data_IF_005843516644
#
_entry.id   IF_005843516644
#
_cell.length_a   1.000
_cell.length_b   1.000
_cell.length_c   1.000
_cell.angle_alpha   90.00
_cell.angle_beta   90.00
_cell.angle_gamma   90.00
#
_symmetry.space_group_name_H-M   'P 1'
#
loop_
_entity.id
_entity.type
_entity.pdbx_description
1 polymer ?
#
# COMPACT_ATOMS: atom_id res chain seq x y z
N UNK A 1 -33.48 -2.16 7.40
CA UNK A 1 -32.12 -1.35 7.46
C UNK A 1 -31.73 -0.73 7.86
N UNK A 2 -30.62 -1.37 8.51
CA UNK A 2 -30.02 -0.27 9.41
C UNK A 2 -29.11 0.40 9.48
N UNK A 3 -29.21 1.34 9.99
CA UNK A 3 -27.97 2.64 10.07
C UNK A 3 -27.10 2.28 10.41
N UNK A 4 -25.53 2.01 9.31
CA UNK A 4 -24.53 1.93 9.61
C UNK A 4 -23.44 3.50 9.19
N UNK A 5 -22.53 3.42 10.19
CA UNK A 5 -21.40 4.46 10.34
C UNK A 5 -20.24 3.77 9.82
N UNK A 6 -19.50 3.66 9.20
CA UNK A 6 -18.33 3.12 8.81
C UNK A 6 -17.12 4.09 8.60
N UNK A 7 -15.80 3.42 9.13
CA UNK A 7 -14.45 3.92 9.29
C UNK A 7 -13.29 2.95 8.36
N UNK A 8 -12.47 3.53 8.05
CA UNK A 8 -11.03 2.51 7.68
C UNK A 8 -10.04 2.98 8.19
N UNK A 9 -9.50 2.17 9.03
CA UNK A 9 -8.37 2.66 10.00
C UNK A 9 -6.94 1.05 9.11
N UNK A 10 -5.89 2.05 9.42
CA UNK A 10 -4.96 1.25 8.86
C UNK A 10 -4.43 -0.04 9.85
N UNK A 11 -4.37 -0.10 11.26
CA UNK A 11 -4.68 -1.15 11.77
C UNK A 11 -5.09 -1.31 13.01
N UNK A 12 -5.59 -2.52 13.52
CA UNK A 12 -6.33 -3.36 14.29
C UNK A 12 -6.76 -2.29 15.68
N UNK A 13 -5.51 -1.96 16.00
CA UNK A 13 -5.23 -1.31 17.34
C UNK A 13 -5.69 0.24 17.15
N UNK A 14 -5.67 0.77 15.90
CA UNK A 14 -6.39 2.04 15.68
C UNK A 14 -7.85 2.22 15.37
N UNK A 15 -8.28 0.88 15.02
CA UNK A 15 -9.84 0.77 15.38
C UNK A 15 -10.21 0.46 16.38
N UNK A 16 -9.89 -0.23 17.08
CA UNK A 16 -9.80 -0.71 18.72
C UNK A 16 -10.21 0.69 19.64
N UNK A 17 -9.23 1.47 19.32
CA UNK A 17 -8.97 3.00 20.12
C UNK A 17 -10.24 3.71 19.89
N UNK A 18 -10.62 3.78 18.60
CA UNK A 18 -11.54 4.40 18.18
C UNK A 18 -12.80 3.73 18.41
N UNK A 19 -13.36 2.51 18.69
CA UNK A 19 -14.14 1.58 19.36
C UNK A 19 -14.37 1.83 21.05
N UNK A 20 -13.25 2.71 21.86
CA UNK A 20 -13.08 2.91 22.76
C UNK A 20 -13.58 4.24 22.86
N UNK A 21 -13.57 5.00 22.05
CA UNK A 21 -13.83 6.43 22.37
C UNK A 21 -15.12 6.47 22.34
N UNK A 22 -15.86 5.58 21.32
CA UNK A 22 -17.17 5.17 21.42
C UNK A 22 -17.99 5.08 21.96
N UNK A 23 -17.59 4.15 22.66
CA UNK A 23 -18.03 3.11 24.03
C UNK A 23 -17.75 4.03 25.16
N UNK A 24 -17.17 5.50 25.39
CA UNK A 24 -17.15 6.28 26.42
C UNK A 24 -17.96 7.20 26.06
N UNK A 25 -18.27 7.25 25.00
CA UNK A 25 -19.70 8.34 24.19
C UNK A 25 -20.96 7.60 24.32
N UNK A 26 -20.97 6.43 25.29
CA UNK A 26 -22.43 6.13 25.52
C UNK A 26 -22.72 4.99 24.08
N UNK A 27 -22.13 4.51 23.17
CA UNK A 27 -21.94 3.39 22.08
C UNK A 27 -22.07 2.02 22.67
N UNK A 28 -23.23 1.19 22.45
CA UNK A 28 -22.92 0.03 23.24
C UNK A 28 -21.90 -0.87 22.45
N UNK A 29 -21.31 -2.04 22.73
CA UNK A 29 -20.27 -2.87 22.19
C UNK A 29 -21.37 -3.87 20.99
N UNK A 30 -21.85 -4.37 21.25
CA UNK A 30 -22.93 -5.20 19.73
C UNK A 30 -23.35 -3.96 19.24
N UNK A 31 -23.06 -2.70 18.97
CA UNK A 31 -23.30 -1.73 17.92
C UNK A 31 -21.69 -1.71 16.69
N UNK A 32 -20.72 -2.31 17.51
CA UNK A 32 -19.74 -2.19 16.98
C UNK A 32 -19.46 -3.48 16.47
N UNK A 33 -18.40 -3.31 15.25
CA UNK A 33 -18.18 -4.53 14.10
C UNK A 33 -16.78 -4.00 13.72
N UNK A 34 -15.29 -4.32 14.29
CA UNK A 34 -14.54 -4.37 13.80
C UNK A 34 -13.64 -5.60 12.70
N UNK A 35 -13.45 -5.63 11.55
CA UNK A 35 -13.10 -6.39 10.57
C UNK A 35 -12.51 -5.80 9.47
N UNK A 36 -11.35 -6.96 9.07
CA UNK A 36 -10.42 -6.83 7.91
C UNK A 36 -10.85 -7.03 6.28
N UNK A 37 -10.88 -5.78 5.74
CA UNK A 37 -11.07 -5.88 4.20
C UNK A 37 -9.68 -6.02 3.49
N UNK A 38 -10.00 -7.25 2.92
CA UNK A 38 -9.01 -7.29 1.82
C UNK A 38 -9.86 -6.80 0.71
N UNK A 39 -9.24 -6.31 -0.41
CA UNK A 39 -9.64 -6.01 -1.89
C UNK A 39 -9.95 -6.85 -2.62
N UNK A 40 -10.44 -7.97 -2.97
CA UNK A 40 -11.01 -8.99 -3.53
C UNK A 40 -10.18 -8.95 -4.87
N UNK A 41 -8.90 -9.57 -5.34
CA UNK A 41 -8.48 -10.22 -6.56
C UNK A 41 -7.65 -8.53 -6.99
N UNK A 42 -6.78 -7.90 -5.99
CA UNK A 42 -5.67 -7.15 -5.79
C UNK A 42 -4.68 -8.11 -6.13
N UNK A 43 -4.20 -9.18 -5.59
CA UNK A 43 -3.32 -10.09 -6.05
C UNK A 43 -3.23 -11.24 -7.33
N UNK A 44 -4.71 -11.06 -7.77
CA UNK A 44 -5.30 -11.85 -9.00
C UNK A 44 -5.29 -11.03 -10.57
N UNK A 45 -5.56 -9.51 -9.97
CA UNK A 45 -5.30 -9.29 -11.18
C UNK A 45 -4.30 -8.54 -12.21
N UNK A 46 -3.35 -9.11 -11.63
CA UNK A 46 -1.87 -8.98 -12.51
C UNK A 46 -1.56 -10.61 -12.84
N UNK A 47 -1.17 -10.82 -14.05
CA UNK A 47 -0.26 -11.76 -14.19
C UNK A 47 1.36 -11.72 -13.75
N UNK A 48 2.03 -13.08 -13.75
CA UNK A 48 3.24 -13.11 -12.58
C UNK A 48 4.08 -12.04 -12.91
N UNK A 49 4.41 -11.41 -11.59
CA UNK A 49 4.99 -10.11 -11.72
C UNK A 49 4.28 -9.05 -11.50
N UNK A 50 2.87 -8.78 -11.26
CA UNK A 50 2.35 -8.26 -11.07
C UNK A 50 2.29 -6.97 -9.89
N UNK A 51 3.23 -7.09 -9.34
CA UNK A 51 3.77 -6.26 -8.07
C UNK A 51 4.52 -4.20 -8.76
N UNK A 52 4.70 -5.03 -9.88
CA UNK A 52 5.38 -3.65 -10.73
C UNK A 52 4.62 -2.72 -11.25
N UNK A 53 3.10 -3.04 -11.27
CA UNK A 53 2.11 -2.17 -11.83
C UNK A 53 1.28 -2.21 -10.67
N UNK A 54 1.26 -2.40 -9.34
CA UNK A 54 0.31 -2.43 -8.49
C UNK A 54 0.96 -1.07 -7.58
N UNK A 55 2.30 -0.83 -7.50
CA UNK A 55 3.03 0.12 -6.54
C UNK A 55 3.56 0.93 -8.09
N UNK A 56 2.64 2.46 -7.76
CA UNK A 56 3.54 3.81 -8.66
C UNK A 56 4.81 3.80 -8.52
N UNK A 57 5.66 3.39 -7.31
CA UNK A 57 6.99 3.71 -7.14
C UNK A 57 8.22 2.37 -7.76
N UNK A 58 7.15 1.49 -7.78
CA UNK A 58 8.03 0.30 -8.23
C UNK A 58 7.65 0.70 -9.99
N UNK A 59 7.17 1.30 -10.73
CA UNK A 59 7.18 1.78 -12.13
C UNK A 59 8.43 1.89 -12.65
N UNK A 60 8.52 1.22 -13.89
CA UNK A 60 10.17 1.27 -13.85
C UNK A 60 10.95 1.30 -13.48
N UNK A 61 11.46 0.70 -12.07
CA UNK A 61 12.09 0.27 -11.38
C UNK A 61 13.22 -0.47 -12.31
N UNK A 62 12.45 -1.50 -12.81
CA UNK A 62 13.35 -2.41 -13.35
C UNK A 62 14.11 -2.35 -14.85
N UNK A 63 13.77 -0.83 -15.54
CA UNK A 63 13.82 -0.19 -16.54
C UNK A 63 15.47 0.63 -15.84
N UNK A 64 15.16 1.32 -14.69
CA UNK A 64 16.53 1.77 -14.17
C UNK A 64 17.46 0.95 -13.62
N UNK A 65 17.23 -0.13 -12.82
CA UNK A 65 18.09 -1.09 -12.87
C UNK A 65 18.74 -2.00 -14.08
N UNK A 66 17.89 -2.24 -14.93
CA UNK A 66 18.82 -2.56 -15.95
C UNK A 66 19.30 -1.52 -16.38
N UNK A 67 19.02 -0.18 -16.89
CA UNK A 67 19.83 0.65 -17.26
C UNK A 67 21.56 0.99 -16.27
N UNK A 68 21.16 0.74 -14.88
CA UNK A 68 22.14 1.29 -13.75
C UNK A 68 22.94 0.13 -13.66
N UNK A 69 22.49 -1.15 -14.04
CA UNK A 69 23.22 -2.09 -13.80
C UNK A 69 24.12 -2.12 -14.94
N UNK A 70 23.63 -2.07 -16.43
CA UNK A 70 24.26 -2.20 -17.47
C UNK A 70 25.30 -1.29 -17.64
N UNK A 71 24.91 -0.26 -17.28
CA UNK A 71 25.98 1.24 -17.20
C UNK A 71 26.97 1.09 -16.50
N UNK A 72 26.93 0.45 -15.14
CA UNK A 72 28.24 0.45 -14.33
C UNK A 72 28.44 -1.18 -14.04
N UNK A 73 28.08 -1.74 -14.75
CA UNK A 73 28.55 -3.01 -15.39
C UNK A 73 29.94 -3.01 -16.58
N UNK A 74 29.51 -2.60 -17.28
CA UNK A 74 30.67 -2.02 -18.38
C UNK A 74 31.55 -1.23 -18.40
N UNK A 75 31.22 -0.25 -16.96
CA UNK A 75 32.39 0.38 -16.23
C UNK A 75 33.21 -0.63 -15.79
N UNK A 76 32.94 -1.88 -14.57
CA UNK A 76 33.12 -2.53 -14.25
C UNK A 76 33.95 -2.90 -14.85
N UNK A 77 33.55 -3.55 -15.65
CA UNK A 77 34.33 -4.43 -16.48
C UNK A 77 35.66 -4.32 -17.49
N UNK A 78 35.43 -3.06 -17.23
CA UNK A 78 36.67 -1.97 -18.01
C UNK A 78 37.48 -1.51 -17.09
N UNK A 79 36.90 -1.21 -15.93
CA UNK A 79 38.33 -1.15 -14.87
C UNK A 79 39.04 -2.73 -14.87
N UNK A 80 38.13 -3.55 -14.30
CA UNK A 80 38.65 -5.09 -14.26
C UNK A 80 39.01 -5.64 -15.26
N UNK A 81 39.44 -5.51 -16.27
CA UNK A 81 40.16 -5.68 -17.68
C UNK A 81 41.22 -5.13 -17.47
N UNK A 82 41.37 -3.69 -17.18
CA UNK A 82 42.45 -2.97 -16.78
C UNK A 82 43.49 -3.43 -16.07
N UNK A 83 42.88 -3.54 -15.01
CA UNK A 83 43.51 -4.22 -13.26
C UNK A 83 44.26 -5.52 -13.74
N UNK A 84 43.27 -6.24 -14.28
CA UNK A 84 43.92 -7.98 -14.86
C UNK A 84 45.13 -7.66 -16.00
N UNK A 85 44.89 -6.91 -16.76
CA UNK A 85 46.19 -6.15 -17.68
C UNK A 85 47.32 -5.85 -17.10
N UNK A 86 47.26 -4.83 -16.11
CA UNK A 86 48.23 -4.23 -15.16
C UNK A 86 49.41 -5.69 -13.98
N UNK A 87 48.30 -6.06 -14.07
CA UNK A 87 49.10 -7.50 -13.26
C UNK A 87 49.43 -8.42 -13.83
N UNK A 88 49.66 -8.11 -15.12
CA UNK A 88 50.54 -9.02 -16.26
C UNK A 88 49.39 -10.70 -16.18
N UNK A 89 48.25 -10.72 -15.97
CA UNK A 89 47.76 -11.72 -16.01
C UNK A 89 47.68 -12.31 -17.44
N UNK A 90 47.71 -13.71 -17.59
CA UNK A 90 47.02 -14.62 -19.01
C UNK A 90 45.87 -13.70 -19.42
N UNK A 91 45.51 -13.77 -20.73
CA UNK A 91 43.92 -13.94 -20.94
C UNK A 91 43.01 -14.26 -20.62
N UNK A 92 42.45 -15.37 -20.00
CA UNK A 92 41.72 -15.89 -19.26
C UNK A 92 41.37 -15.52 -17.78
N UNK A 93 42.70 -14.97 -17.25
CA UNK A 93 42.74 -14.02 -15.78
C UNK A 93 42.46 -12.49 -16.09
N UNK A 94 42.42 -12.45 -17.28
CA UNK A 94 42.34 -10.80 -17.50
C UNK A 94 40.63 -10.57 -17.61
N UNK A 95 40.14 -11.68 -18.32
CA UNK A 95 38.48 -12.03 -18.63
C UNK A 95 38.23 -12.67 -17.70
N UNK A 96 38.56 -12.92 -16.47
CA UNK A 96 37.78 -13.55 -14.97
C UNK A 96 37.54 -12.54 -13.88
N UNK A 97 39.11 -10.99 -14.30
CA UNK A 97 38.47 -10.34 -13.54
C UNK A 97 37.73 -9.41 -14.15
N UNK A 98 37.85 -8.93 -15.37
CA UNK A 98 36.68 -8.23 -16.15
C UNK A 98 35.26 -8.54 -15.68
N UNK A 99 35.14 -9.99 -15.99
CA UNK A 99 34.08 -10.40 -15.21
C UNK A 99 33.60 -10.09 -13.97
N UNK A 100 34.30 -10.09 -12.68
CA UNK A 100 34.03 -10.02 -11.59
C UNK A 100 33.71 -8.41 -10.95
N UNK A 101 34.77 -7.46 -12.27
CA UNK A 101 34.44 -5.91 -12.40
C UNK A 101 32.69 -5.34 -12.42
N UNK A 102 32.76 -6.66 -14.00
CA UNK A 102 31.46 -6.24 -14.32
C UNK A 102 29.98 -6.68 -13.67
N UNK A 103 30.14 -7.60 -12.86
CA UNK A 103 28.84 -8.34 -11.67
C UNK A 103 29.36 -7.46 -10.49
N UNK A 104 29.66 -6.80 -9.98
CA UNK A 104 30.30 -5.89 -8.67
C UNK A 104 29.59 -4.64 -9.38
N UNK A 105 29.88 -3.95 -10.33
CA UNK A 105 29.32 -2.63 -11.28
C UNK A 105 27.76 -2.84 -11.66
N UNK A 106 27.38 -3.71 -11.97
CA UNK A 106 25.77 -4.08 -12.06
C UNK A 106 25.23 -4.27 -10.46
N UNK A 107 25.51 -4.83 -9.79
CA UNK A 107 25.08 -4.74 -8.80
C UNK A 107 24.83 -3.36 -8.53
N UNK A 108 25.91 -3.03 -8.35
CA UNK A 108 26.64 -1.48 -7.25
C UNK A 108 25.21 -0.29 -8.29
N UNK A 109 25.14 -0.45 -9.72
CA UNK A 109 24.11 0.10 -10.21
C UNK A 109 22.84 -0.24 -10.35
N UNK A 110 22.37 -1.04 -10.10
CA UNK A 110 20.80 -1.35 -9.86
C UNK A 110 20.51 -1.13 -8.72
N UNK A 111 21.80 -1.11 -7.63
CA UNK A 111 21.13 -0.74 -6.05
C UNK A 111 21.15 0.78 -5.86
N UNK A 112 22.13 0.96 -6.75
CA UNK A 112 22.01 2.49 -6.53
C UNK A 112 20.77 3.53 -6.85
N UNK A 113 20.44 2.92 -8.69
CA UNK A 113 19.52 3.48 -9.07
C UNK A 113 18.12 3.75 -8.06
N UNK A 114 17.94 2.28 -7.41
CA UNK A 114 16.75 1.47 -6.85
C UNK A 114 16.51 2.69 -5.57
N UNK A 115 18.04 2.99 -5.12
CA UNK A 115 18.32 3.48 -3.78
C UNK A 115 17.89 4.82 -3.70
N UNK A 116 17.81 5.63 -4.73
CA UNK A 116 17.67 6.93 -5.22
C UNK A 116 16.71 7.32 -5.63
N UNK A 117 15.44 6.81 -5.21
CA UNK A 117 13.79 6.73 -5.08
C UNK A 117 13.58 6.64 -4.19
N UNK A 118 13.71 7.91 -3.71
CA UNK A 118 13.16 8.78 -2.38
C UNK A 118 11.72 8.05 -2.31
N UNK A 119 11.03 7.24 -1.64
CA UNK A 119 9.58 7.05 -0.97
C UNK A 119 9.23 8.69 -1.03
N UNK A 120 8.44 8.97 -1.72
CA UNK A 120 7.48 9.95 -1.99
C UNK A 120 6.38 10.05 -1.06
N UNK A 121 6.99 10.47 0.59
CA UNK A 121 6.03 10.27 1.88
C UNK A 121 5.02 11.17 1.58
N UNK A 122 4.52 11.84 0.95
CA UNK A 122 3.24 12.69 0.54
C UNK A 122 2.17 11.52 0.05
N UNK A 123 2.32 10.60 -1.15
CA UNK A 123 1.96 10.25 -2.00
C UNK A 123 1.26 8.74 -1.11
N UNK A 124 1.25 8.43 0.74
CA UNK A 124 0.49 8.05 1.41
C UNK A 124 -0.53 8.68 1.73
N UNK A 125 -1.20 9.68 1.01
CA UNK A 125 -2.77 10.38 0.91
C UNK A 125 -2.90 10.02 -0.61
N UNK A 126 -3.57 9.30 -0.69
CA UNK A 126 -4.55 8.83 -1.93
C UNK A 126 -3.72 8.89 -2.58
N UNK A 127 -2.93 7.60 -2.93
CA UNK A 127 -3.05 6.57 -4.42
C UNK A 127 -4.12 5.92 -4.85
N UNK A 128 -5.02 7.05 -5.10
CA UNK A 128 -6.29 6.25 -5.99
C UNK A 128 -5.62 6.05 -7.14
N UNK A 129 -5.88 5.27 -7.19
CA UNK A 129 -5.43 3.90 -8.28
C UNK A 129 -6.28 4.77 -9.34
N UNK A 130 -5.98 5.56 -10.62
CA UNK A 130 -6.25 6.17 -11.46
C UNK A 130 -7.22 4.81 -12.46
N UNK A 131 -7.16 3.98 -12.16
CA UNK A 131 -7.54 3.20 -12.93
C UNK A 131 -9.16 1.71 -12.97
N UNK A 132 -9.01 2.16 -11.68
CA UNK A 132 -10.72 1.86 -10.85
C UNK A 132 -10.72 2.95 -9.21
N UNK A 133 -11.42 4.27 -9.79
CA UNK A 133 -11.75 4.55 -8.82
C UNK A 133 -12.93 4.22 -7.72
N UNK A 134 -13.43 3.36 -8.06
CA UNK A 134 -14.70 2.41 -7.61
C UNK A 134 -14.31 1.00 -6.43
N UNK A 135 -12.68 1.22 -6.53
CA UNK A 135 -12.97 -0.31 -5.52
C UNK A 135 -12.49 0.38 -3.75
N UNK A 136 -12.93 -0.07 -3.10
CA UNK A 136 -12.33 0.29 -1.35
C UNK A 136 -11.25 -0.02 -1.34
N UNK A 137 -10.38 0.36 -0.67
CA UNK A 137 -9.56 0.53 -0.01
C UNK A 137 -8.80 -0.71 1.08
N UNK A 138 -8.31 -1.36 0.55
CA UNK A 138 -8.12 -2.57 1.92
C UNK A 138 -7.69 -1.93 3.23
N UNK A 139 -8.02 -2.74 4.10
CA UNK A 139 -7.85 -1.91 5.13
C UNK A 139 -8.30 -2.20 6.58
N UNK A 140 -8.78 -2.22 7.73
CA UNK A 140 -9.44 -2.56 8.88
C UNK A 140 -10.50 -1.99 8.86
N UNK A 141 -11.52 -2.40 9.26
CA UNK A 141 -13.05 -1.32 8.80
C UNK A 141 -13.64 -1.33 10.27
N UNK A 142 -13.67 -0.25 10.67
CA UNK A 142 -14.77 -0.33 11.81
C UNK A 142 -16.16 0.15 11.61
N UNK A 143 -17.23 -0.83 12.00
CA UNK A 143 -18.64 -0.21 11.47
C UNK A 143 -19.58 -0.14 12.74
N UNK A 144 -20.06 0.97 13.00
CA UNK A 144 -21.29 1.16 13.85
C UNK A 144 -22.53 1.16 13.41
N UNK A 145 -23.40 0.39 13.80
CA UNK A 145 -24.63 0.39 14.27
C UNK A 145 -24.86 1.71 14.62
N UNK A 146 -26.18 2.55 14.07
CA UNK A 146 -26.53 3.64 15.23
C UNK A 146 -28.17 4.33 14.60
N UNK A 147 -28.74 5.21 15.21
CA UNK A 147 -30.12 6.16 15.64
C UNK A 147 -29.83 6.68 14.57
N UNK A 148 -30.40 7.21 13.57
CA UNK A 148 -30.49 8.24 13.21
C UNK A 148 -30.21 9.86 13.75
N UNK A 149 -30.21 9.93 14.62
CA UNK A 149 -30.21 11.19 15.80
C UNK A 149 -28.46 11.28 15.96
N UNK A 150 -27.98 9.86 16.29
CA UNK A 150 -26.27 9.79 16.60
C UNK A 150 -25.16 9.63 15.61
N UNK A 151 -26.05 9.51 14.29
CA UNK A 151 -24.93 9.29 13.14
C UNK A 151 -24.22 10.59 12.92
N UNK A 152 -24.52 11.45 13.25
CA UNK A 152 -23.47 12.72 12.54
C UNK A 152 -22.48 12.92 14.11
N UNK A 153 -22.92 12.43 15.69
CA UNK A 153 -22.09 12.35 16.16
C UNK A 153 -20.87 11.00 15.81
N UNK A 154 -21.47 9.88 15.57
CA UNK A 154 -20.10 8.76 15.25
C UNK A 154 -19.69 9.06 13.74
N UNK A 155 -19.97 10.07 13.19
CA UNK A 155 -19.18 10.44 11.96
C UNK A 155 -17.93 11.04 12.22
N UNK A 156 -18.37 11.97 13.62
CA UNK A 156 -17.18 13.31 14.12
C UNK A 156 -16.19 11.74 15.06
N UNK A 157 -16.43 11.33 15.71
CA UNK A 157 -15.79 10.75 15.94
C UNK A 157 -14.99 9.72 15.92
N UNK A 158 -15.27 9.23 14.54
CA UNK A 158 -14.56 8.07 13.59
C UNK A 158 -13.63 9.04 13.27
N UNK A 159 -13.61 10.37 12.39
CA UNK A 159 -13.02 10.88 11.90
C UNK A 159 -11.92 11.30 13.14
N UNK A 160 -11.96 12.05 14.68
CA UNK A 160 -11.58 12.47 15.09
C UNK A 160 -10.19 11.57 15.76
N UNK A 161 -11.01 10.18 15.95
CA UNK A 161 -9.82 9.02 16.08
C UNK A 161 -8.94 8.43 14.83
N UNK A 162 -9.27 9.17 14.18
CA UNK A 162 -8.05 8.77 12.81
C UNK A 162 -8.76 8.05 11.73
N UNK A 163 -10.11 7.51 11.88
CA UNK A 163 -10.81 7.07 10.48
C UNK A 163 -11.10 7.61 9.05
N UNK A 164 -10.26 7.35 8.64
CA UNK A 164 -10.28 7.45 6.51
C UNK A 164 -11.88 6.85 6.02
N UNK A 165 -11.97 7.23 5.00
CA UNK A 165 -13.45 7.38 4.28
C UNK A 165 -14.93 6.59 5.04
N UNK A 166 -14.63 7.96 5.88
CA UNK A 166 -15.45 7.77 6.67
C UNK A 166 -17.57 7.63 5.93
N UNK A 167 -18.08 6.73 5.79
CA UNK A 167 -18.96 6.46 4.93
C UNK A 167 -20.54 6.61 5.93
N UNK A 168 -21.50 6.48 5.37
CA UNK A 168 -22.50 6.23 5.85
C UNK A 168 -23.34 4.87 4.78
N UNK A 169 -23.88 4.38 5.55
CA UNK A 169 -24.65 2.68 4.51
C UNK A 169 -25.56 2.35 5.49
N UNK A 170 -26.19 2.08 4.53
CA UNK A 170 -27.68 0.97 4.79
C UNK A 170 -27.27 -0.89 4.73
N UNK A 171 -27.64 -1.55 5.34
CA UNK A 171 -27.22 -2.91 5.50
C UNK A 171 -28.42 -3.55 6.74
N UNK A 172 -27.67 -4.64 6.67
CA UNK A 172 -28.86 -6.09 7.79
C UNK A 172 -27.58 -6.32 9.05
N UNK A 173 -27.94 -5.57 9.85
CA UNK A 173 -26.82 -5.76 11.08
C UNK A 173 -27.80 -6.93 12.28
N UNK A 174 -26.77 -7.76 12.37
CA UNK A 174 -27.09 -9.48 13.38
C UNK A 174 -26.37 -9.54 13.99
N UNK A 175 -26.64 -9.56 15.43
CA UNK A 175 -25.29 -10.00 16.25
C UNK A 175 -24.11 -9.47 16.61
N UNK A 176 -24.46 -8.36 16.28
CA UNK A 176 -22.84 -7.22 16.37
C UNK A 176 -22.36 -7.30 15.06
N UNK A 177 -23.04 -7.64 13.80
CA UNK A 177 -22.19 -7.45 12.82
C UNK A 177 -23.23 -6.84 11.96
N UNK A 178 -22.20 -6.43 10.79
CA UNK A 178 -22.86 -5.68 9.46
C UNK A 178 -22.95 -7.50 8.66
N UNK A 179 -23.87 -7.64 7.73
CA UNK A 179 -24.14 -9.06 7.29
C UNK A 179 -23.85 -8.99 6.01
N UNK A 180 -24.27 -8.19 5.02
CA UNK A 180 -24.59 -8.04 3.94
C UNK A 180 -23.56 -6.55 3.28
N UNK A 181 -22.48 -6.49 3.62
CA UNK A 181 -21.38 -5.73 3.73
C UNK A 181 -20.56 -6.52 2.54
N UNK A 182 -20.61 -5.57 1.49
CA UNK A 182 -19.85 -5.68 -0.39
C UNK A 182 -18.51 -4.86 -0.27
N UNK A 183 -17.46 -5.80 -0.03
CA UNK A 183 -16.10 -5.42 -0.33
C UNK A 183 -15.63 -4.84 -1.45
N UNK A 184 -16.47 -4.92 -2.63
CA UNK A 184 -16.30 -4.78 -3.81
C UNK A 184 -17.25 -3.17 -4.03
N UNK A 185 -18.30 -2.79 -2.97
CA UNK A 185 -18.68 -1.99 -3.30
C UNK A 185 -17.98 -0.45 -2.52
N UNK A 186 -17.68 0.55 -3.94
CA UNK A 186 -17.36 2.13 -3.06
C UNK A 186 -17.96 2.23 -2.14
N UNK A 187 -17.24 2.97 -0.82
CA UNK A 187 -17.58 3.38 0.46
C UNK A 187 -18.35 4.63 -0.29
N UNK A 188 -19.66 5.14 0.11
CA UNK A 188 -20.60 6.10 0.18
C UNK A 188 -20.09 7.49 0.72
N UNK A 189 -18.92 7.95 0.60
CA UNK A 189 -18.34 8.96 1.53
C UNK A 189 -19.12 10.20 1.89
N UNK A 190 -19.02 10.63 2.62
CA UNK A 190 -20.25 12.00 3.34
C UNK A 190 -19.23 13.00 2.38
N UNK A 191 -19.91 13.68 1.60
CA UNK A 191 -19.98 15.09 0.84
C UNK A 191 -19.51 16.61 2.19
N UNK A 192 -18.66 16.31 2.74
CA UNK A 192 -17.79 17.28 3.24
C UNK A 192 -16.63 17.36 4.30
N UNK A 193 -16.03 16.37 3.63
CA UNK A 193 -14.13 16.63 4.38
C UNK A 193 -13.06 16.95 3.26
N UNK A 194 -13.20 18.33 2.83
CA UNK A 194 -12.07 19.20 2.75
C UNK A 194 -11.38 20.20 3.59
#
# INVERSE_FOLDING_TARGET
MALIVAARFTTFEQAQAAARALFAQGFAEDDVHIFYVNTAGAHAQYPIGGDRKADPDAGGAHYGAMLGGAGLGLIGAVLGGLIGGALDLPSLGVLAVAGVGAYIGSLGGALWVAGRRQPNVNRGRGAEHPEHPEVRSAGVLLALHTDPTRQDEACRLLRDAGGEDVERAQGRWQEGRWVDFDPLKAPDREAGAV
#
